data_IF_182596179399
#
_entry.id   IF_182596179399
#
_cell.length_a   1.000
_cell.length_b   1.000
_cell.length_c   1.000
_cell.angle_alpha   90.00
_cell.angle_beta   90.00
_cell.angle_gamma   90.00
#
_symmetry.space_group_name_H-M   'P 1'
#
loop_
_entity.id
_entity.type
_entity.pdbx_description
1 polymer ?
#
# COMPACT_ATOMS: atom_id res chain seq x y z
N UNK A 1 -34.43 39.92 91.63
CA UNK A 1 -34.57 40.61 90.50
C UNK A 1 -32.41 39.95 90.25
N UNK A 2 -32.60 38.93 89.51
CA UNK A 2 -31.72 38.16 89.36
C UNK A 2 -31.30 37.48 87.51
N UNK A 3 -30.64 38.86 86.57
CA UNK A 3 -30.81 38.77 85.19
C UNK A 3 -29.29 37.63 84.96
N UNK A 4 -30.07 36.91 84.20
CA UNK A 4 -29.04 35.55 83.61
C UNK A 4 -28.24 36.16 82.69
N UNK A 5 -26.86 35.48 82.84
CA UNK A 5 -25.73 36.43 82.36
C UNK A 5 -25.23 35.23 81.05
N UNK A 6 -25.54 34.40 80.84
CA UNK A 6 -25.72 33.07 79.99
C UNK A 6 -25.33 33.37 78.31
N UNK A 7 -25.88 34.11 77.75
CA UNK A 7 -26.22 34.47 75.96
C UNK A 7 -24.36 35.44 75.56
N UNK A 8 -23.65 36.10 76.33
CA UNK A 8 -22.66 37.31 76.34
C UNK A 8 -21.54 36.34 76.33
N UNK A 9 -21.32 34.89 76.72
CA UNK A 9 -19.91 34.20 77.20
C UNK A 9 -19.79 33.24 75.73
N UNK A 10 -21.30 33.12 75.28
CA UNK A 10 -21.24 32.04 74.31
C UNK A 10 -20.88 32.77 72.73
N UNK A 11 -21.20 34.20 72.50
CA UNK A 11 -21.07 34.74 71.59
C UNK A 11 -19.78 35.41 71.34
N UNK A 12 -18.81 35.18 72.62
CA UNK A 12 -17.69 35.39 72.57
C UNK A 12 -17.05 33.87 72.35
N UNK A 13 -17.11 32.76 72.45
CA UNK A 13 -16.22 31.85 72.19
C UNK A 13 -16.71 31.38 71.07
N UNK A 14 -17.57 32.18 70.42
CA UNK A 14 -17.60 31.22 68.53
C UNK A 14 -17.17 32.00 68.31
N UNK A 15 -16.59 33.66 68.44
CA UNK A 15 -15.63 34.05 67.62
C UNK A 15 -14.51 34.18 67.57
N UNK A 16 -13.78 33.14 68.90
CA UNK A 16 -12.46 32.63 68.99
C UNK A 16 -12.22 31.32 68.37
N UNK A 17 -12.92 31.01 67.74
CA UNK A 17 -13.19 29.82 66.53
C UNK A 17 -13.04 29.81 65.21
N UNK A 18 -13.02 31.29 64.44
CA UNK A 18 -12.45 31.67 63.22
C UNK A 18 -10.92 31.02 63.12
N UNK A 19 -10.75 29.93 63.15
CA UNK A 19 -9.39 29.73 62.33
C UNK A 19 -9.06 31.16 60.68
N UNK A 20 -8.49 32.01 60.70
CA UNK A 20 -7.88 32.79 60.18
C UNK A 20 -7.67 31.76 58.98
N UNK A 21 -7.89 31.58 57.90
CA UNK A 21 -7.67 30.18 57.07
C UNK A 21 -7.34 31.95 55.96
N UNK A 22 -5.88 32.34 55.90
CA UNK A 22 -5.51 32.47 55.11
C UNK A 22 -4.97 31.81 54.34
N UNK A 23 -5.56 31.86 53.33
CA UNK A 23 -5.43 31.09 52.00
C UNK A 23 -4.33 31.28 51.35
N UNK A 24 -3.24 31.52 51.34
CA UNK A 24 -2.03 30.97 50.82
C UNK A 24 -2.69 30.70 49.23
N UNK A 25 -3.21 31.25 48.26
CA UNK A 25 -3.57 31.45 46.65
C UNK A 25 -2.16 31.00 46.35
N UNK A 26 -1.56 29.14 46.31
CA UNK A 26 -0.53 29.02 45.52
C UNK A 26 -0.49 29.91 44.32
N UNK A 27 0.28 30.35 43.32
CA UNK A 27 0.12 30.91 42.24
C UNK A 27 0.08 29.97 41.45
N UNK A 28 0.79 28.81 41.63
CA UNK A 28 0.78 27.81 40.55
C UNK A 28 -0.49 27.10 40.52
N UNK A 29 -1.48 27.04 41.53
CA UNK A 29 -3.15 26.49 41.48
C UNK A 29 -3.62 27.24 40.42
N UNK A 30 -3.42 28.48 40.31
CA UNK A 30 -4.31 29.66 40.01
C UNK A 30 -3.88 29.38 38.50
N UNK A 31 -2.99 28.99 37.70
CA UNK A 31 -2.52 28.91 36.31
C UNK A 31 -3.20 27.38 35.66
N UNK A 32 -3.32 26.32 36.82
CA UNK A 32 -3.64 24.99 36.16
C UNK A 32 -5.03 25.39 35.83
N UNK A 33 -5.87 25.91 36.52
CA UNK A 33 -7.28 25.98 36.87
C UNK A 33 -8.00 26.97 35.98
N UNK A 34 -6.75 28.26 35.23
CA UNK A 34 -7.07 29.00 34.29
C UNK A 34 -6.84 27.91 32.79
N UNK A 35 -6.02 27.30 33.22
CA UNK A 35 -5.48 26.26 31.61
C UNK A 35 -6.63 25.36 31.52
N UNK A 36 -7.16 24.23 32.79
CA UNK A 36 -8.78 23.80 32.63
C UNK A 36 -9.92 24.44 31.98
N UNK A 37 -9.92 25.49 32.57
CA UNK A 37 -10.81 27.12 32.34
C UNK A 37 -10.56 26.69 30.30
N UNK A 38 -9.86 27.42 30.51
CA UNK A 38 -9.18 27.38 28.83
C UNK A 38 -9.40 26.31 27.72
N UNK A 39 -8.56 24.41 28.39
CA UNK A 39 -9.70 23.47 27.56
C UNK A 39 -10.78 23.20 27.54
N UNK A 40 -11.77 23.53 28.67
CA UNK A 40 -13.28 23.44 28.37
C UNK A 40 -13.91 24.24 27.58
N UNK A 41 -13.70 25.51 26.85
CA UNK A 41 -13.87 26.72 26.56
C UNK A 41 -13.99 25.76 24.66
N UNK A 42 -12.61 25.04 24.62
CA UNK A 42 -12.48 24.56 23.22
C UNK A 42 -13.08 22.89 23.21
N UNK A 43 -13.44 23.40 22.03
CA UNK A 43 -14.63 21.78 21.16
C UNK A 43 -13.30 20.33 20.85
N UNK A 44 -12.16 20.63 20.81
CA UNK A 44 -10.97 19.53 20.57
C UNK A 44 -10.58 19.39 22.17
N UNK A 45 -10.29 20.33 22.88
CA UNK A 45 -9.33 20.10 24.09
C UNK A 45 -8.06 20.76 24.13
N UNK A 46 -7.78 21.57 22.80
CA UNK A 46 -6.77 22.23 22.43
C UNK A 46 -6.76 23.64 22.56
N UNK A 47 -5.56 24.27 23.61
CA UNK A 47 -5.25 25.29 24.25
C UNK A 47 -4.96 26.46 22.99
N UNK A 48 -5.24 27.55 22.57
CA UNK A 48 -4.84 28.41 21.60
C UNK A 48 -4.16 29.27 22.69
N UNK A 49 -2.81 29.04 22.22
CA UNK A 49 -1.76 30.17 23.00
C UNK A 49 -1.53 31.22 22.41
N UNK A 50 -1.85 32.69 23.48
CA UNK A 50 -0.92 33.68 22.47
C UNK A 50 0.33 34.44 23.26
N UNK A 51 1.26 35.21 22.81
CA UNK A 51 2.04 35.52 23.03
C UNK A 51 2.33 36.50 24.79
N UNK A 52 1.16 36.68 25.19
CA UNK A 52 0.80 37.06 26.39
C UNK A 52 1.22 35.56 27.50
N UNK A 53 0.05 34.80 27.14
CA UNK A 53 -0.02 33.69 28.47
C UNK A 53 0.97 32.69 27.96
N UNK A 54 1.50 32.48 27.00
CA UNK A 54 2.89 31.77 26.92
C UNK A 54 3.95 32.66 27.24
N UNK A 55 4.12 33.84 27.88
CA UNK A 55 5.07 34.25 28.53
C UNK A 55 5.34 34.21 30.15
N UNK A 56 3.79 34.08 30.20
CA UNK A 56 3.29 34.33 32.09
C UNK A 56 3.27 32.62 32.30
N UNK A 57 3.45 31.99 31.34
CA UNK A 57 3.38 30.06 31.50
C UNK A 57 4.52 29.84 31.57
N UNK A 58 6.12 30.61 31.16
CA UNK A 58 7.33 29.73 30.93
C UNK A 58 8.04 31.27 31.41
N UNK A 59 7.30 31.99 32.14
CA UNK A 59 8.36 32.54 32.69
C UNK A 59 9.53 31.94 33.95
N UNK A 60 10.60 32.38 34.17
CA UNK A 60 11.77 31.23 34.45
C UNK A 60 11.48 31.37 36.25
N UNK A 61 10.65 32.12 37.12
CA UNK A 61 10.09 32.33 37.70
C UNK A 61 9.14 31.02 38.18
N UNK A 62 8.93 30.32 37.52
CA UNK A 62 7.98 29.33 37.62
C UNK A 62 7.40 28.52 37.19
N UNK A 63 9.30 28.27 37.61
CA UNK A 63 9.55 26.52 37.31
C UNK A 63 9.89 25.95 38.87
N UNK A 64 9.61 24.94 39.29
CA UNK A 64 9.36 23.97 39.07
C UNK A 64 7.78 23.67 38.36
N UNK A 65 7.06 23.66 37.46
CA UNK A 65 5.66 23.72 36.86
C UNK A 65 5.23 22.64 37.36
N UNK A 66 3.80 22.20 37.56
CA UNK A 66 3.20 21.38 37.80
C UNK A 66 2.79 20.25 36.73
N UNK A 67 2.84 20.71 35.90
CA UNK A 67 2.35 19.93 33.92
C UNK A 67 3.50 20.16 33.73
N UNK A 68 3.18 19.83 32.18
CA UNK A 68 3.80 20.06 30.93
C UNK A 68 2.99 20.18 29.98
N UNK A 69 3.45 20.78 28.60
CA UNK A 69 3.08 21.57 27.96
C UNK A 69 3.46 20.74 26.10
N UNK A 70 2.87 20.58 25.37
CA UNK A 70 2.69 19.82 24.45
C UNK A 70 2.40 21.10 23.52
N UNK A 71 3.43 21.86 22.27
CA UNK A 71 3.07 23.07 21.92
C UNK A 71 2.93 22.46 20.75
N UNK A 72 2.12 22.54 19.78
CA UNK A 72 1.73 22.77 18.51
C UNK A 72 1.97 23.88 17.89
N UNK A 73 3.11 24.17 16.26
CA UNK A 73 3.41 25.61 15.95
C UNK A 73 2.69 25.55 14.46
N UNK A 74 1.72 26.78 14.49
CA UNK A 74 0.91 26.82 13.44
C UNK A 74 1.14 28.06 12.45
N UNK A 75 0.81 27.89 11.12
CA UNK A 75 0.28 29.02 10.14
C UNK A 75 -0.67 28.69 9.32
N UNK A 76 -1.85 29.68 9.36
CA UNK A 76 -2.89 29.42 8.06
C UNK A 76 -2.14 29.57 7.12
N UNK A 77 -1.11 30.52 7.07
CA UNK A 77 -0.74 31.09 5.56
C UNK A 77 -0.31 29.57 4.49
N UNK A 78 0.51 28.58 5.69
CA UNK A 78 0.76 27.88 5.27
C UNK A 78 -0.06 26.19 4.98
N UNK A 79 -1.47 26.68 4.79
CA UNK A 79 -2.22 25.59 4.88
C UNK A 79 -2.55 25.21 3.50
N UNK A 80 -2.58 26.14 2.49
CA UNK A 80 -2.51 25.81 1.17
C UNK A 80 -1.39 25.45 0.44
N UNK A 81 -0.38 25.12 0.91
CA UNK A 81 0.71 23.85 0.62
C UNK A 81 0.85 22.53 1.17
N UNK A 82 0.25 22.26 0.20
CA UNK A 82 0.14 20.76 0.19
C UNK A 82 1.19 19.59 1.04
N UNK A 83 2.28 19.96 0.39
CA UNK A 83 3.60 19.58 0.39
C UNK A 83 3.77 18.86 2.16
N UNK A 84 3.39 20.29 3.20
CA UNK A 84 3.90 20.79 4.49
C UNK A 84 2.47 19.71 4.88
N UNK A 85 1.60 19.56 4.44
CA UNK A 85 -0.01 18.78 4.87
C UNK A 85 -0.19 19.46 6.26
N UNK A 86 -0.15 20.43 6.99
CA UNK A 86 -0.05 21.41 8.05
C UNK A 86 -1.83 21.19 8.76
N UNK A 87 -2.66 21.27 7.87
CA UNK A 87 -4.06 21.04 8.00
C UNK A 87 -4.34 19.60 8.64
N UNK A 88 -3.86 18.16 8.21
CA UNK A 88 -3.65 17.27 8.27
C UNK A 88 -2.95 17.21 10.06
N UNK A 89 -1.96 17.73 10.03
CA UNK A 89 -1.54 17.26 11.54
C UNK A 89 -1.88 17.84 12.61
N UNK A 90 -2.20 19.34 12.10
CA UNK A 90 -3.33 20.21 13.23
C UNK A 90 -4.77 18.46 13.43
N UNK A 91 -5.37 18.55 12.56
CA UNK A 91 -6.36 17.56 13.13
C UNK A 91 -5.93 16.46 13.63
N UNK A 92 -4.86 15.45 13.38
CA UNK A 92 -4.22 14.52 14.07
C UNK A 92 -3.80 14.81 15.69
N UNK A 93 -3.24 15.99 15.73
CA UNK A 93 -2.90 16.98 17.00
C UNK A 93 -3.92 16.68 17.97
N UNK A 94 -5.07 17.57 17.33
CA UNK A 94 -6.34 17.89 18.04
C UNK A 94 -7.10 16.20 18.34
N UNK A 95 -6.81 15.21 17.56
CA UNK A 95 -6.99 14.28 17.91
C UNK A 95 -6.88 13.46 19.10
N UNK A 96 -5.36 13.32 19.04
CA UNK A 96 -4.48 12.93 20.64
C UNK A 96 -5.12 13.81 21.75
N UNK A 97 -5.20 15.43 21.45
CA UNK A 97 -5.52 16.48 22.99
C UNK A 97 -7.27 15.60 23.19
N UNK A 98 -7.73 15.47 22.60
CA UNK A 98 -9.27 14.75 22.62
C UNK A 98 -8.94 13.62 23.16
N UNK A 99 -7.87 12.58 22.46
CA UNK A 99 -8.33 11.33 23.51
C UNK A 99 -7.68 11.22 24.50
N UNK A 100 -6.84 11.90 25.12
CA UNK A 100 -5.99 12.08 26.32
C UNK A 100 -7.30 12.57 27.25
N UNK A 101 -7.79 13.38 27.08
CA UNK A 101 -8.97 14.11 28.06
C UNK A 101 -10.28 12.85 28.29
N UNK A 102 -10.44 12.29 27.43
CA UNK A 102 -11.49 11.05 27.59
C UNK A 102 -10.52 10.17 28.56
N UNK A 103 -9.33 9.71 28.32
CA UNK A 103 -8.56 8.40 28.65
C UNK A 103 -8.34 8.96 30.17
N UNK A 104 -7.65 10.25 30.78
CA UNK A 104 -7.71 10.48 31.69
C UNK A 104 -8.06 11.90 32.45
N UNK A 105 -9.52 11.39 32.53
CA UNK A 105 -10.28 13.03 32.91
C UNK A 105 -9.84 13.43 35.00
N UNK A 106 -9.07 13.04 35.20
CA UNK A 106 -8.52 13.78 36.50
C UNK A 106 -7.49 13.74 36.49
N UNK A 107 -6.42 13.52 35.72
CA UNK A 107 -4.77 14.25 35.74
C UNK A 107 -4.27 15.06 34.93
N UNK A 108 -4.49 16.27 35.36
CA UNK A 108 -4.17 17.63 34.38
C UNK A 108 -2.74 17.47 33.97
N UNK A 109 -1.95 16.19 34.15
CA UNK A 109 -0.67 16.72 34.05
C UNK A 109 0.12 17.24 32.89
N UNK A 110 -0.90 17.05 31.86
CA UNK A 110 -0.04 17.43 30.63
C UNK A 110 -1.15 18.02 29.49
N UNK A 111 -0.55 19.08 28.90
CA UNK A 111 -1.39 20.17 28.31
C UNK A 111 -1.02 19.84 26.66
N UNK A 112 -2.51 20.47 25.78
CA UNK A 112 -2.18 20.80 24.28
C UNK A 112 -2.68 21.93 24.26
N UNK A 113 -1.60 22.52 23.55
CA UNK A 113 -1.24 23.76 22.45
C UNK A 113 -1.30 23.80 21.47
N UNK A 114 -2.03 24.97 20.81
CA UNK A 114 -1.52 25.87 19.88
C UNK A 114 -1.22 27.07 19.46
N UNK A 115 -0.05 27.48 18.53
CA UNK A 115 0.22 28.58 18.58
C UNK A 115 0.14 29.23 17.13
N UNK A 116 -0.64 30.23 16.53
CA UNK A 116 -0.83 30.42 15.01
C UNK A 116 0.78 31.66 15.17
N UNK A 117 1.28 31.58 13.77
CA UNK A 117 2.46 32.34 13.42
C UNK A 117 2.05 33.76 13.40
N UNK A 118 0.86 34.05 12.93
CA UNK A 118 0.57 35.75 12.35
C UNK A 118 0.45 36.18 13.82
N UNK A 119 -0.19 35.93 15.14
CA UNK A 119 -0.57 36.46 15.98
C UNK A 119 0.63 36.39 16.96
N UNK A 120 1.38 35.32 17.07
CA UNK A 120 2.42 35.02 18.21
C UNK A 120 4.00 35.15 17.54
N UNK A 121 4.49 35.80 16.62
CA UNK A 121 5.67 35.66 15.94
C UNK A 121 6.69 35.71 16.90
N UNK A 122 6.66 36.78 18.08
CA UNK A 122 7.64 36.63 19.55
C UNK A 122 7.95 35.50 20.00
N UNK A 123 6.73 34.31 20.19
CA UNK A 123 6.86 33.35 20.50
C UNK A 123 7.41 32.55 19.48
N UNK A 124 7.32 32.15 18.65
CA UNK A 124 7.94 31.18 17.28
C UNK A 124 9.24 32.03 18.02
N UNK A 125 10.10 32.97 17.98
CA UNK A 125 11.39 33.41 17.95
C UNK A 125 11.51 32.67 19.05
N UNK A 126 10.90 32.74 20.11
CA UNK A 126 11.46 32.92 22.08
C UNK A 126 12.02 30.92 21.43
N UNK A 127 10.92 30.30 20.79
CA UNK A 127 11.41 28.78 20.47
C UNK A 127 12.51 28.73 19.56
N UNK A 128 12.89 29.51 18.47
CA UNK A 128 13.85 29.75 17.30
C UNK A 128 13.16 28.65 16.47
N UNK A 129 11.92 28.81 15.88
CA UNK A 129 11.27 27.75 15.21
C UNK A 129 11.13 28.78 13.80
N UNK A 130 12.54 28.30 12.48
CA UNK A 130 12.55 28.60 11.81
C UNK A 130 11.88 28.26 10.38
N UNK A 131 11.08 26.51 10.85
CA UNK A 131 10.66 25.74 9.48
C UNK A 131 9.25 24.71 10.10
N UNK A 132 8.48 24.93 9.55
CA UNK A 132 6.98 23.95 10.18
C UNK A 132 6.75 22.72 8.84
N UNK A 133 6.41 21.92 9.83
CA UNK A 133 5.76 21.13 10.99
C UNK A 133 6.55 21.16 12.02
N UNK A 134 5.94 21.62 13.29
CA UNK A 134 7.02 21.83 14.48
C UNK A 134 5.83 21.85 15.55
N UNK A 135 6.54 20.46 16.49
CA UNK A 135 6.18 20.32 17.69
C UNK A 135 6.98 20.30 18.84
N UNK A 136 6.60 20.77 19.99
CA UNK A 136 7.64 20.75 21.24
C UNK A 136 6.98 19.97 22.19
N UNK A 137 7.58 19.57 22.88
CA UNK A 137 7.15 19.30 24.68
C UNK A 137 8.18 20.05 25.40
N UNK A 138 7.29 21.21 26.22
CA UNK A 138 7.92 21.62 27.49
C UNK A 138 7.54 21.02 28.70
N UNK A 139 8.86 20.47 29.49
CA UNK A 139 8.75 19.30 30.23
C UNK A 139 8.54 20.64 31.75
N UNK A 140 8.40 20.04 32.96
CA UNK A 140 7.89 20.76 34.69
C UNK A 140 9.14 21.60 34.45
N UNK A 141 10.01 21.02 34.15
CA UNK A 141 11.47 21.78 34.85
C UNK A 141 12.16 22.94 34.19
N UNK A 142 11.28 22.61 32.42
CA UNK A 142 12.41 23.96 32.04
C UNK A 142 12.26 25.11 32.05
N UNK A 143 13.55 25.72 32.21
CA UNK A 143 13.47 27.60 32.24
C UNK A 143 14.05 27.76 31.06
N UNK A 144 14.73 27.28 30.24
CA UNK A 144 14.83 27.96 28.97
C UNK A 144 14.09 27.34 27.68
N UNK A 145 12.93 28.14 27.44
CA UNK A 145 11.64 27.37 26.43
C UNK A 145 12.81 27.16 24.90
N UNK A 146 14.08 27.49 24.63
CA UNK A 146 14.82 27.07 23.23
C UNK A 146 15.42 25.98 23.35
N UNK A 147 16.22 25.31 24.92
CA UNK A 147 17.30 24.68 25.24
C UNK A 147 16.71 23.55 25.82
N UNK A 148 15.76 23.77 26.57
CA UNK A 148 15.32 22.76 27.52
C UNK A 148 13.80 21.93 26.87
N UNK A 149 13.27 22.76 26.09
CA UNK A 149 12.60 22.02 24.91
C UNK A 149 12.58 21.03 24.17
N UNK A 150 11.98 19.74 24.20
CA UNK A 150 12.21 18.57 23.38
C UNK A 150 11.39 18.98 21.81
N UNK A 151 12.05 18.84 20.90
CA UNK A 151 11.93 18.59 19.28
C UNK A 151 11.28 17.64 19.42
N UNK A 152 10.01 16.98 18.34
CA UNK A 152 9.63 16.22 18.57
C UNK A 152 10.54 15.87 16.29
N UNK A 153 10.90 14.51 16.65
CA UNK A 153 11.76 14.58 14.97
C UNK A 153 10.84 14.30 14.00
N UNK A 154 11.45 15.20 12.61
CA UNK A 154 10.60 14.99 11.45
C UNK A 154 9.80 14.06 10.85
N UNK A 155 10.99 12.80 11.17
CA UNK A 155 10.40 11.47 10.33
C UNK A 155 8.88 11.19 11.60
N UNK A 156 9.08 11.28 12.78
CA UNK A 156 7.53 10.91 13.34
C UNK A 156 6.35 11.64 13.03
N UNK A 157 6.54 12.87 12.60
CA UNK A 157 5.82 13.31 11.85
C UNK A 157 4.68 12.86 10.71
N UNK A 158 5.82 12.12 10.12
CA UNK A 158 4.99 11.08 8.91
C UNK A 158 3.75 9.80 9.51
N UNK A 159 4.22 9.37 10.37
CA UNK A 159 2.97 9.02 11.62
C UNK A 159 2.11 9.94 12.45
N UNK A 160 0.97 8.73 11.84
CA UNK A 160 -0.44 9.19 12.69
C UNK A 160 -0.66 10.14 14.01
N UNK A 161 -1.85 10.19 14.61
CA UNK A 161 -1.91 10.49 15.67
C UNK A 161 -1.23 9.69 17.27
N UNK A 162 -1.22 9.09 16.80
CA UNK A 162 -0.17 7.52 17.33
C UNK A 162 1.15 7.73 17.96
N UNK A 163 1.64 8.21 17.07
CA UNK A 163 3.47 8.44 17.56
C UNK A 163 3.38 9.55 18.23
N UNK A 164 2.89 10.38 17.64
CA UNK A 164 2.75 11.53 18.73
C UNK A 164 2.39 11.25 20.28
N UNK A 165 1.84 10.03 20.60
CA UNK A 165 1.30 9.55 21.78
C UNK A 165 2.48 9.01 22.29
N UNK A 166 3.41 8.27 21.41
CA UNK A 166 4.32 7.36 22.01
C UNK A 166 5.80 8.38 21.99
N UNK A 167 5.63 9.69 21.41
CA UNK A 167 6.35 10.83 21.93
C UNK A 167 6.06 11.03 23.47
N UNK A 168 5.27 11.39 23.94
CA UNK A 168 4.55 11.50 25.06
C UNK A 168 4.73 10.76 25.87
N UNK A 169 4.50 9.80 25.77
CA UNK A 169 4.47 8.51 26.70
C UNK A 169 6.15 8.13 26.83
N UNK A 170 6.98 8.40 25.68
CA UNK A 170 8.54 8.00 25.84
C UNK A 170 9.32 9.12 26.92
N UNK A 171 8.81 10.41 26.63
CA UNK A 171 9.51 11.58 27.58
C UNK A 171 8.79 11.77 28.40
N UNK A 172 7.40 12.07 28.87
CA UNK A 172 7.12 12.70 30.30
C UNK A 172 6.77 10.66 30.89
N UNK A 173 6.78 10.01 30.68
CA UNK A 173 6.41 9.01 31.32
C UNK A 173 5.17 8.37 31.97
N UNK A 174 3.76 9.39 31.45
CA UNK A 174 2.87 9.56 31.41
C UNK A 174 1.98 8.53 30.10
N UNK A 175 0.93 7.71 31.05
CA UNK A 175 0.18 7.09 29.45
C UNK A 175 -0.99 7.95 29.22
N UNK A 176 -0.76 7.93 27.32
CA UNK A 176 -1.88 9.02 26.90
C UNK A 176 -2.97 7.89 26.81
N UNK A 177 -2.87 6.10 26.65
CA UNK A 177 -3.86 5.83 26.34
C UNK A 177 -4.32 5.64 24.79
N UNK A 178 -5.07 4.72 24.15
CA UNK A 178 -5.77 4.33 22.61
C UNK A 178 -6.49 5.92 22.22
N UNK A 179 -5.83 5.97 20.83
CA UNK A 179 -6.65 6.58 20.14
C UNK A 179 -7.65 7.11 19.50
N UNK A 180 -8.84 7.67 20.15
CA UNK A 180 -10.15 7.51 19.63
C UNK A 180 -10.81 8.29 18.25
N UNK A 181 -10.35 7.52 17.51
CA UNK A 181 -10.82 7.87 15.76
C UNK A 181 -12.42 8.21 15.33
N UNK A 182 -12.90 9.19 15.30
CA UNK A 182 -14.75 9.47 14.91
C UNK A 182 -14.30 8.76 13.87
N UNK A 183 -15.33 7.62 13.79
CA UNK A 183 -15.90 7.06 12.56
C UNK A 183 -15.96 8.03 11.34
N UNK A 184 -15.52 7.38 10.48
CA UNK A 184 -15.41 8.41 8.89
C UNK A 184 -16.81 8.45 8.33
N UNK A 185 -17.50 7.52 8.91
CA UNK A 185 -19.18 7.13 8.51
C UNK A 185 -19.94 7.49 9.54
N UNK A 186 -20.87 8.74 9.37
CA UNK A 186 -21.80 9.01 10.51
C UNK A 186 -22.63 7.63 11.17
N UNK A 187 -23.07 7.70 12.21
CA UNK A 187 -23.60 6.63 12.62
C UNK A 187 -25.03 6.23 11.64
N UNK A 188 -25.72 7.59 11.16
CA UNK A 188 -26.96 7.87 10.55
C UNK A 188 -27.00 6.63 9.04
N UNK A 189 -25.61 7.19 8.55
CA UNK A 189 -25.29 7.01 7.07
C UNK A 189 -24.75 5.51 7.09
N UNK A 190 -24.32 5.13 8.26
CA UNK A 190 -23.80 3.25 8.55
C UNK A 190 -25.43 2.67 8.30
N UNK A 191 -26.39 3.24 9.67
CA UNK A 191 -27.81 2.72 9.18
C UNK A 191 -28.15 2.50 8.18
N UNK A 192 -28.34 3.43 7.36
CA UNK A 192 -28.79 4.17 6.19
C UNK A 192 -28.32 3.17 4.76
N UNK A 193 -26.77 2.95 5.13
CA UNK A 193 -26.20 1.85 4.32
C UNK A 193 -26.74 0.01 4.38
N UNK A 194 -26.62 0.08 5.97
CA UNK A 194 -27.62 -1.50 6.03
C UNK A 194 -28.53 -1.60 5.70
N UNK A 195 -29.38 -0.36 6.06
CA UNK A 195 -30.91 -0.67 5.62
C UNK A 195 -31.35 -0.92 4.11
N UNK A 196 -30.28 0.32 3.35
CA UNK A 196 -30.01 0.01 2.13
C UNK A 196 -30.00 -1.27 1.14
N UNK A 197 -28.62 -1.91 2.29
CA UNK A 197 -28.25 -3.50 1.92
C UNK A 197 -29.34 -4.15 2.56
N UNK A 198 -30.07 -4.67 3.16
CA UNK A 198 -31.41 -5.56 3.85
C UNK A 198 -32.67 -5.25 2.66
N UNK A 199 -32.58 -3.90 2.82
CA UNK A 199 -34.07 -3.68 1.19
C UNK A 199 -33.30 -3.99 -0.09
N UNK A 200 -32.08 -3.92 -0.34
CA UNK A 200 -31.54 -4.30 -1.47
C UNK A 200 -31.11 -6.07 -1.93
N UNK A 201 -30.92 -6.52 -0.67
CA UNK A 201 -30.89 -8.46 -0.53
C UNK A 201 -31.90 -9.12 -1.43
N UNK A 202 -33.30 -8.97 -1.07
CA UNK A 202 -34.03 -9.47 -1.14
C UNK A 202 -34.34 -9.66 -3.19
N UNK A 203 -34.02 -7.99 -3.55
CA UNK A 203 -34.03 -8.04 -5.37
C UNK A 203 -32.96 -8.72 -5.87
N UNK A 204 -31.47 -8.54 -4.93
CA UNK A 204 -30.68 -8.82 -5.26
C UNK A 204 -30.53 -10.64 -5.77
N UNK A 205 -31.13 -11.12 -4.40
CA UNK A 205 -31.03 -12.74 -4.54
C UNK A 205 -32.02 -13.06 -5.71
N UNK A 206 -33.45 -12.42 -5.63
CA UNK A 206 -34.60 -12.61 -6.94
C UNK A 206 -33.82 -12.43 -8.24
N UNK A 207 -32.96 -11.43 -8.43
CA UNK A 207 -32.10 -11.09 -9.86
C UNK A 207 -31.31 -12.25 -10.23
N UNK A 208 -30.41 -12.81 -8.77
CA UNK A 208 -29.11 -14.35 -8.96
C UNK A 208 -30.38 -14.86 -9.11
N UNK A 209 -31.14 -15.76 -8.75
CA UNK A 209 -32.06 -16.53 -9.30
C UNK A 209 -32.45 -16.77 -10.22
N UNK A 210 -33.46 -15.56 -10.95
CA UNK A 210 -33.78 -15.65 -11.74
C UNK A 210 -32.49 -15.62 -13.10
N UNK A 211 -31.04 -15.97 -12.89
CA UNK A 211 -30.30 -15.92 -14.07
C UNK A 211 -30.01 -14.69 -14.63
N UNK A 212 -30.68 -13.90 -14.64
CA UNK A 212 -30.14 -12.37 -15.04
C UNK A 212 -29.19 -11.05 -14.38
N UNK A 213 -28.18 -12.07 -14.16
CA UNK A 213 -27.33 -11.11 -12.99
C UNK A 213 -25.89 -11.80 -14.58
N UNK A 214 -24.95 -10.77 -14.07
CA UNK A 214 -23.96 -10.70 -14.73
C UNK A 214 -22.69 -12.16 -14.06
N UNK A 215 -23.34 -12.66 -13.08
CA UNK A 215 -22.40 -13.62 -12.07
C UNK A 215 -22.63 -14.90 -13.31
N UNK A 216 -23.91 -15.23 -14.13
CA UNK A 216 -24.14 -16.34 -14.39
C UNK A 216 -23.46 -16.01 -16.26
N UNK A 217 -23.11 -15.53 -16.38
CA UNK A 217 -22.65 -15.18 -17.91
C UNK A 217 -21.08 -15.64 -17.76
N UNK A 218 -20.71 -16.61 -18.76
CA UNK A 218 -19.42 -17.23 -18.87
C UNK A 218 -18.08 -16.47 -19.41
N UNK A 219 -18.91 -15.25 -19.98
CA UNK A 219 -17.63 -14.23 -20.66
C UNK A 219 -17.13 -13.17 -19.51
N UNK A 220 -17.96 -13.07 -18.12
CA UNK A 220 -17.70 -12.36 -17.21
C UNK A 220 -16.34 -13.18 -16.79
N UNK A 221 -16.78 -14.59 -16.43
CA UNK A 221 -15.66 -15.31 -16.02
C UNK A 221 -14.64 -15.62 -16.02
N UNK A 222 -13.80 -15.65 -17.57
CA UNK A 222 -13.90 -15.67 -18.66
C UNK A 222 -12.75 -14.32 -19.03
N UNK A 223 -13.55 -12.69 -18.46
CA UNK A 223 -12.81 -11.45 -18.56
C UNK A 223 -12.17 -11.95 -17.37
N UNK A 224 -12.60 -12.09 -16.08
CA UNK A 224 -11.97 -12.43 -14.92
C UNK A 224 -10.70 -13.57 -14.91
N UNK A 225 -10.50 -14.14 -15.66
CA UNK A 225 -9.93 -15.01 -15.50
C UNK A 225 -8.19 -14.87 -16.05
N UNK A 226 -8.91 -14.08 -17.43
CA UNK A 226 -7.78 -13.21 -18.52
C UNK A 226 -7.01 -12.35 -17.46
N UNK A 227 -8.12 -11.28 -16.65
CA UNK A 227 -7.39 -9.89 -16.23
C UNK A 227 -6.73 -10.81 -14.97
N UNK A 228 -7.28 -11.20 -14.03
CA UNK A 228 -6.19 -11.90 -12.57
C UNK A 228 -4.83 -12.46 -13.75
N UNK A 229 -4.65 -13.39 -14.68
CA UNK A 229 -3.90 -13.75 -15.29
C UNK A 229 -2.52 -12.68 -15.71
N UNK A 230 -3.19 -11.52 -16.34
CA UNK A 230 -2.68 -10.41 -16.99
C UNK A 230 -2.21 -9.33 -15.61
N UNK A 231 -2.89 -9.43 -14.40
CA UNK A 231 -2.46 -8.79 -13.25
C UNK A 231 -0.75 -10.09 -12.53
N UNK A 232 -0.76 -11.52 -13.25
CA UNK A 232 0.27 -12.25 -12.74
C UNK A 232 1.16 -11.79 -13.28
N UNK A 233 1.43 -11.59 -14.71
CA UNK A 233 2.41 -11.63 -15.33
C UNK A 233 2.60 -10.52 -15.85
N UNK A 234 2.06 -9.55 -15.25
CA UNK A 234 2.58 -7.89 -15.27
C UNK A 234 3.40 -8.00 -14.11
N UNK A 235 3.52 -8.98 -13.51
CA UNK A 235 4.83 -8.32 -12.09
C UNK A 235 4.28 -7.29 -11.13
N UNK A 236 2.67 -6.89 -11.12
CA UNK A 236 1.92 -6.42 -10.03
C UNK A 236 2.12 -6.77 -8.67
N UNK A 237 2.11 -8.42 -8.79
CA UNK A 237 2.68 -8.96 -7.07
C UNK A 237 3.89 -8.50 -6.58
N UNK A 238 4.78 -8.39 -7.54
CA UNK A 238 6.49 -7.65 -6.84
C UNK A 238 6.27 -6.42 -7.10
N UNK A 239 5.61 -5.05 -7.50
CA UNK A 239 4.75 -3.88 -7.15
C UNK A 239 4.51 -3.70 -5.92
N UNK A 240 3.54 -4.53 -5.81
CA UNK A 240 2.91 -4.17 -4.40
C UNK A 240 3.61 -5.11 -3.00
N UNK A 241 4.26 -5.23 -3.67
CA UNK A 241 5.17 -6.28 -1.93
C UNK A 241 5.99 -5.23 -1.75
N UNK A 242 7.09 -4.54 -2.74
CA UNK A 242 8.42 -3.72 -2.81
C UNK A 242 7.70 -2.41 -2.56
N UNK A 243 6.71 -1.96 -2.72
CA UNK A 243 5.83 -0.64 -2.48
C UNK A 243 6.62 0.36 -3.72
N UNK A 244 7.04 -0.64 -4.93
CA UNK A 244 7.25 0.24 -6.31
C UNK A 244 6.34 1.01 -6.76
N UNK A 245 6.77 2.57 -6.98
CA UNK A 245 5.55 3.35 -7.46
C UNK A 245 5.56 3.04 -8.91
N UNK A 246 4.49 3.53 -9.76
CA UNK A 246 4.30 3.38 -11.09
C UNK A 246 4.99 3.96 -12.10
N UNK A 247 5.46 5.78 -11.88
CA UNK A 247 6.65 6.12 -12.58
C UNK A 247 7.16 7.29 -11.64
N UNK A 248 8.44 7.16 -12.05
CA UNK A 248 9.34 8.20 -11.55
C UNK A 248 9.30 9.55 -11.83
N UNK A 249 9.41 11.01 -11.20
CA UNK A 249 9.95 11.58 -11.68
C UNK A 249 11.57 11.79 -11.92
N UNK A 250 11.87 12.96 -13.39
CA UNK A 250 13.30 12.57 -13.71
C UNK A 250 13.69 13.85 -12.91
N UNK A 251 15.33 13.47 -12.40
CA UNK A 251 16.16 14.25 -11.59
C UNK A 251 16.73 15.16 -11.98
N UNK A 252 16.73 14.88 -13.17
CA UNK A 252 16.96 16.70 -14.09
C UNK A 252 16.05 17.34 -14.29
N UNK A 253 14.81 17.05 -14.79
CA UNK A 253 13.42 17.53 -14.55
C UNK A 253 12.51 16.94 -14.04
N UNK A 254 12.08 17.52 -12.85
CA UNK A 254 10.38 17.15 -12.15
C UNK A 254 9.55 17.11 -13.00
N UNK A 255 9.46 18.12 -14.52
CA UNK A 255 8.24 17.74 -15.29
C UNK A 255 8.15 16.36 -16.13
N UNK A 256 9.33 15.52 -16.31
CA UNK A 256 9.33 14.38 -16.71
C UNK A 256 8.82 13.23 -16.40
N UNK A 257 8.15 12.72 -16.52
CA UNK A 257 7.76 11.21 -16.05
C UNK A 257 8.44 10.07 -16.92
N UNK A 258 9.46 9.31 -15.87
CA UNK A 258 10.39 8.52 -16.04
C UNK A 258 9.25 6.77 -16.31
N UNK A 259 9.01 6.52 -17.25
CA UNK A 259 7.75 5.21 -16.94
C UNK A 259 9.00 3.48 -17.05
N UNK A 260 10.20 3.95 -17.66
CA UNK A 260 11.03 2.52 -17.79
C UNK A 260 12.18 3.05 -16.61
N UNK A 261 13.05 1.93 -16.66
CA UNK A 261 13.76 2.31 -15.48
C UNK A 261 15.22 1.26 -15.83
N UNK A 262 16.26 1.94 -16.45
CA UNK A 262 17.53 1.43 -16.76
C UNK A 262 18.75 0.22 -15.24
N UNK A 263 18.20 -1.20 -15.16
CA UNK A 263 18.47 -1.40 -13.86
C UNK A 263 18.10 -3.02 -13.49
N UNK A 264 18.63 -3.36 -13.40
CA UNK A 264 18.35 -5.43 -13.17
C UNK A 264 17.61 -5.17 -11.86
N UNK A 265 18.23 -4.30 -10.70
CA UNK A 265 17.74 -4.58 -9.27
C UNK A 265 16.28 -3.62 -8.85
N UNK A 266 15.67 -2.87 -10.24
CA UNK A 266 14.48 -1.97 -10.09
C UNK A 266 13.49 -2.12 -11.20
N UNK A 267 12.09 -2.83 -11.09
CA UNK A 267 10.72 -2.81 -11.89
C UNK A 267 9.85 -1.73 -11.24
N UNK A 268 9.62 -1.20 -12.15
CA UNK A 268 8.81 0.14 -11.98
C UNK A 268 7.31 -0.32 -12.28
N UNK A 269 5.69 0.24 -11.79
CA UNK A 269 4.85 -0.76 -11.86
C UNK A 269 4.30 -0.53 -13.70
N UNK A 270 4.61 0.56 -14.43
CA UNK A 270 4.20 1.20 -15.40
C UNK A 270 4.86 0.69 -16.40
N UNK A 271 6.31 -0.15 -16.12
CA UNK A 271 7.13 -1.17 -17.38
C UNK A 271 6.58 -2.21 -17.04
N UNK A 272 5.99 -2.72 -15.87
CA UNK A 272 5.54 -4.67 -15.61
C UNK A 272 4.47 -4.55 -16.11
N UNK A 273 3.49 -3.46 -15.80
CA UNK A 273 1.91 -3.78 -17.36
C UNK A 273 2.48 -3.20 -18.51
N UNK A 274 3.05 -2.68 -19.20
CA UNK A 274 3.49 -2.67 -20.53
C UNK A 274 4.65 -4.08 -21.05
N UNK A 275 4.76 -4.62 -19.96
CA UNK A 275 5.60 -5.96 -20.59
C UNK A 275 4.20 -6.68 -20.75
N UNK A 276 3.92 -7.22 -18.98
CA UNK A 276 2.72 -7.89 -19.03
C UNK A 276 1.31 -7.64 -20.55
N UNK A 277 1.34 -6.69 -21.03
CA UNK A 277 0.63 -6.75 -21.93
C UNK A 277 0.94 -6.95 -22.83
N UNK A 278 2.38 -7.35 -23.59
CA UNK A 278 3.03 -7.56 -24.83
C UNK A 278 3.07 -9.29 -24.86
N UNK A 279 2.84 -9.69 -23.43
CA UNK A 279 2.68 -11.64 -23.19
C UNK A 279 1.19 -11.79 -23.62
N UNK A 280 0.41 -10.50 -22.65
CA UNK A 280 -1.41 -11.25 -22.93
C UNK A 280 -1.91 -11.25 -24.26
N UNK A 281 -1.32 -10.15 -25.03
CA UNK A 281 -1.88 -9.65 -25.97
C UNK A 281 -1.27 -11.12 -26.82
N UNK A 282 -0.35 -11.66 -27.47
CA UNK A 282 0.04 -13.02 -27.99
C UNK A 282 -0.68 -14.01 -27.07
N UNK A 283 -0.90 -14.18 -26.43
CA UNK A 283 -1.62 -15.57 -25.16
C UNK A 283 -3.60 -15.18 -25.86
N UNK A 284 -3.67 -14.02 -26.10
CA UNK A 284 -5.14 -14.17 -26.25
C UNK A 284 -5.31 -14.02 -27.82
N UNK A 285 -4.61 -13.93 -28.72
CA UNK A 285 -4.57 -14.24 -30.34
C UNK A 285 -3.80 -15.47 -30.53
N UNK A 286 -3.64 -16.27 -29.85
CA UNK A 286 -3.34 -17.71 -29.95
C UNK A 286 -4.69 -18.43 -29.28
N UNK A 287 -5.36 -17.87 -28.54
CA UNK A 287 -6.43 -18.19 -28.00
C UNK A 287 -7.83 -18.00 -29.18
N UNK A 288 -7.60 -16.79 -29.98
CA UNK A 288 -8.34 -16.18 -30.78
C UNK A 288 -8.23 -17.11 -32.19
N UNK A 289 -6.86 -17.54 -32.47
CA UNK A 289 -6.61 -18.39 -33.60
C UNK A 289 -7.22 -19.64 -33.57
N UNK A 290 -7.08 -20.47 -32.26
CA UNK A 290 -6.77 -21.61 -31.89
C UNK A 290 -8.54 -22.27 -32.11
N UNK A 291 -9.78 -21.42 -31.46
CA UNK A 291 -11.39 -21.15 -31.07
C UNK A 291 -12.03 -20.46 -31.71
N UNK A 292 -11.61 -19.43 -32.02
CA UNK A 292 -12.59 -18.55 -33.06
C UNK A 292 -12.14 -18.72 -34.72
N UNK A 293 -10.92 -18.49 -35.09
CA UNK A 293 -10.76 -18.50 -36.88
C UNK A 293 -10.98 -19.92 -37.27
N UNK A 294 -10.98 -20.99 -36.41
CA UNK A 294 -11.34 -22.23 -36.79
C UNK A 294 -12.85 -22.68 -37.27
N UNK A 295 -13.42 -21.55 -36.85
CA UNK A 295 -15.03 -21.39 -37.38
C UNK A 295 -15.51 -21.17 -38.43
N UNK A 296 -14.46 -19.83 -38.91
CA UNK A 296 -14.49 -19.12 -40.05
C UNK A 296 -14.31 -19.38 -41.44
N UNK A 297 -15.39 -20.04 -42.22
CA UNK A 297 -15.62 -21.07 -43.52
C UNK A 297 -14.97 -20.68 -44.53
N UNK A 298 -14.51 -19.25 -44.69
CA UNK A 298 -13.86 -18.56 -45.65
C UNK A 298 -12.25 -18.79 -45.50
N UNK A 299 -11.18 -19.69 -46.68
CA UNK A 299 -10.53 -20.04 -46.25
C UNK A 299 -9.07 -18.65 -46.78
N UNK A 300 -9.58 -17.99 -47.64
CA UNK A 300 -9.02 -16.83 -47.69
C UNK A 300 -8.74 -15.74 -46.59
N UNK A 301 -9.94 -15.70 -46.14
CA UNK A 301 -9.76 -14.80 -44.94
C UNK A 301 -9.22 -15.47 -43.72
N UNK A 302 -9.44 -16.40 -43.52
CA UNK A 302 -8.54 -17.55 -42.31
C UNK A 302 -7.22 -17.30 -42.41
N UNK A 303 -6.60 -17.35 -43.91
CA UNK A 303 -5.48 -17.18 -44.31
C UNK A 303 -4.75 -16.15 -43.95
N UNK A 304 -5.48 -14.59 -43.99
CA UNK A 304 -4.96 -13.29 -44.18
C UNK A 304 -5.00 -13.24 -42.75
N UNK A 305 -5.83 -13.54 -41.62
CA UNK A 305 -5.86 -13.62 -40.93
C UNK A 305 -4.79 -14.14 -39.89
N UNK A 306 -4.47 -15.34 -40.06
CA UNK A 306 -3.27 -16.25 -39.80
C UNK A 306 -1.77 -15.62 -39.77
N UNK A 307 -1.91 -14.80 -40.85
CA UNK A 307 -0.64 -14.12 -41.24
C UNK A 307 -0.26 -12.97 -40.92
N UNK A 308 -1.73 -12.32 -40.49
CA UNK A 308 -1.27 -10.68 -39.42
C UNK A 308 -1.31 -11.53 -38.17
N UNK A 309 -1.80 -12.26 -37.37
CA UNK A 309 -1.53 -12.66 -36.41
C UNK A 309 0.04 -13.14 -36.01
N UNK A 310 0.49 -13.94 -37.66
CA UNK A 310 2.01 -14.35 -37.34
C UNK A 310 2.99 -12.36 -36.76
N UNK A 311 2.76 -11.99 -37.99
CA UNK A 311 3.20 -10.33 -37.79
C UNK A 311 3.16 -10.24 -36.30
N UNK A 312 1.76 -9.80 -35.98
CA UNK A 312 1.74 -8.95 -34.37
C UNK A 312 2.31 -10.18 -33.45
N UNK A 313 2.49 -11.09 -33.10
CA UNK A 313 3.10 -12.23 -32.23
C UNK A 313 4.55 -11.60 -32.57
N UNK A 314 4.82 -11.66 -33.98
CA UNK A 314 6.90 -11.44 -34.30
C UNK A 314 7.31 -10.29 -33.38
N UNK A 315 6.36 -9.29 -33.96
CA UNK A 315 6.63 -8.08 -33.40
C UNK A 315 6.67 -7.76 -32.10
N UNK A 316 5.78 -8.53 -31.25
CA UNK A 316 5.62 -8.16 -29.52
C UNK A 316 6.64 -9.37 -29.24
N UNK A 317 7.23 -10.23 -29.56
CA UNK A 317 7.75 -10.82 -29.33
C UNK A 317 9.75 -9.90 -29.65
N UNK A 318 9.77 -9.61 -30.70
CA UNK A 318 10.88 -8.69 -31.08
C UNK A 318 10.87 -7.76 -29.65
N UNK A 319 9.67 -6.95 -29.66
CA UNK A 319 9.94 -5.95 -28.58
C UNK A 319 10.22 -6.34 -27.24
N UNK A 320 9.78 -7.66 -26.20
CA UNK A 320 9.73 -8.22 -25.23
C UNK A 320 11.42 -8.28 -25.59
N UNK A 321 12.01 -9.43 -26.28
CA UNK A 321 13.25 -9.14 -26.13
C UNK A 321 14.54 -8.02 -25.88
N UNK A 322 13.58 -7.24 -27.45
CA UNK A 322 14.38 -6.03 -27.26
C UNK A 322 14.37 -4.88 -25.81
N UNK A 323 12.90 -5.22 -24.82
CA UNK A 323 13.20 -4.61 -23.68
C UNK A 323 13.72 -5.42 -22.73
N UNK A 324 14.03 -6.10 -23.03
CA UNK A 324 14.85 -7.23 -21.80
C UNK A 324 16.42 -7.18 -22.19
N UNK A 325 16.71 -6.80 -23.87
CA UNK A 325 18.28 -6.79 -23.69
C UNK A 325 18.50 -4.97 -23.08
N UNK A 326 17.47 -4.20 -23.39
CA UNK A 326 18.20 -3.06 -23.05
C UNK A 326 18.01 -2.81 -21.36
N UNK A 327 17.15 -3.59 -21.07
CA UNK A 327 17.25 -3.75 -19.35
C UNK A 327 18.23 -4.17 -18.45
N UNK A 328 18.51 -5.87 -19.19
CA UNK A 328 19.76 -6.74 -18.32
C UNK A 328 21.22 -6.21 -19.40
N UNK A 329 20.73 -5.45 -20.46
CA UNK A 329 22.71 -5.10 -21.15
C UNK A 329 23.05 -6.06 -21.60
N UNK A 330 22.21 -7.82 -21.41
CA UNK A 330 22.38 -8.95 -22.43
C UNK A 330 22.20 -9.06 -23.22
N UNK A 331 22.67 -9.54 -24.48
CA UNK A 331 22.52 -9.79 -25.85
C UNK A 331 21.51 -10.96 -26.15
N UNK A 332 20.49 -11.37 -26.03
CA UNK A 332 20.36 -12.64 -25.96
C UNK A 332 19.57 -13.02 -27.29
N UNK A 333 20.94 -13.59 -27.94
CA UNK A 333 20.98 -14.21 -29.77
C UNK A 333 19.72 -15.48 -29.56
N UNK A 334 19.07 -15.25 -31.05
CA UNK A 334 18.08 -16.32 -31.52
C UNK A 334 18.63 -17.53 -31.83
N UNK A 335 18.55 -18.61 -30.84
CA UNK A 335 18.78 -20.13 -31.25
C UNK A 335 18.12 -20.47 -32.00
N UNK A 336 18.73 -20.51 -33.23
CA UNK A 336 17.67 -21.33 -34.64
C UNK A 336 18.40 -22.86 -34.01
N UNK A 337 16.96 -24.06 -34.17
CA UNK A 337 17.53 -25.22 -34.27
C UNK A 337 18.23 -25.96 -35.72
N UNK A 338 19.09 -26.34 -35.42
CA UNK A 338 19.74 -26.74 -36.41
C UNK A 338 19.13 -28.24 -37.44
N UNK A 339 18.24 -28.56 -36.94
CA UNK A 339 17.60 -29.61 -37.13
C UNK A 339 16.25 -29.70 -38.02
N UNK A 340 15.75 -28.81 -38.30
CA UNK A 340 14.23 -28.49 -38.92
C UNK A 340 14.32 -28.69 -40.53
N UNK A 341 15.57 -29.24 -40.51
CA UNK A 341 15.54 -29.50 -42.57
C UNK A 341 15.75 -30.53 -43.13
N UNK A 342 15.11 -31.30 -41.84
CA UNK A 342 14.63 -32.94 -42.28
C UNK A 342 13.54 -33.28 -42.12
N UNK A 343 12.64 -32.60 -42.36
CA UNK A 343 11.11 -32.89 -41.77
C UNK A 343 10.59 -32.91 -43.39
N UNK A 344 10.10 -33.91 -43.59
CA UNK A 344 9.74 -33.83 -45.06
C UNK A 344 7.82 -33.31 -44.56
N UNK A 345 7.94 -32.00 -45.73
CA UNK A 345 6.67 -31.15 -45.82
C UNK A 345 5.45 -31.74 -45.24
N UNK A 346 4.81 -31.68 -44.46
CA UNK A 346 3.58 -31.99 -43.77
C UNK A 346 2.49 -31.12 -44.30
N UNK A 347 1.43 -31.16 -45.21
CA UNK A 347 1.24 -30.03 -46.00
C UNK A 347 -0.36 -29.79 -45.59
N UNK A 348 -0.24 -29.54 -44.02
CA UNK A 348 -0.97 -28.95 -43.28
C UNK A 348 -0.91 -27.55 -42.89
N UNK A 349 -1.53 -26.92 -43.02
CA UNK A 349 -0.79 -25.57 -42.43
C UNK A 349 -0.68 -24.38 -41.15
N UNK A 350 -1.65 -25.74 -40.18
CA UNK A 350 -2.12 -25.28 -39.04
C UNK A 350 -1.22 -26.15 -37.75
N UNK A 351 -0.34 -27.54 -38.71
CA UNK A 351 0.61 -28.04 -37.70
C UNK A 351 2.28 -26.98 -37.61
N UNK A 352 2.22 -26.46 -38.76
CA UNK A 352 3.92 -25.67 -39.16
C UNK A 352 3.64 -24.38 -38.15
N UNK A 353 2.18 -23.57 -37.98
CA UNK A 353 1.78 -22.42 -36.98
C UNK A 353 1.51 -23.12 -35.74
N UNK A 354 1.36 -24.23 -35.30
CA UNK A 354 1.41 -24.45 -34.13
C UNK A 354 2.78 -25.01 -33.46
N UNK A 355 3.54 -25.46 -34.27
CA UNK A 355 5.15 -25.68 -34.21
C UNK A 355 5.57 -24.42 -33.49
N UNK A 356 5.37 -23.51 -34.54
CA UNK A 356 6.38 -22.13 -34.60
C UNK A 356 5.62 -21.53 -33.32
N UNK A 357 4.40 -21.71 -33.02
CA UNK A 357 3.94 -20.69 -31.82
C UNK A 357 4.28 -21.65 -30.28
N UNK A 358 4.47 -22.67 -30.52
CA UNK A 358 4.78 -23.52 -29.29
C UNK A 358 6.64 -23.36 -29.50
N UNK A 359 7.15 -23.17 -30.28
CA UNK A 359 8.42 -22.48 -30.03
C UNK A 359 8.91 -21.33 -29.75
N UNK A 360 7.73 -20.46 -29.85
CA UNK A 360 7.65 -19.11 -29.58
C UNK A 360 7.65 -19.52 -27.83
N UNK A 361 6.30 -19.83 -27.62
CA UNK A 361 5.86 -20.09 -25.92
C UNK A 361 6.26 -20.30 -25.11
N UNK A 362 7.16 -22.06 -25.37
CA UNK A 362 8.06 -22.13 -24.95
C UNK A 362 9.71 -21.83 -24.91
N UNK A 363 9.98 -20.81 -25.16
CA UNK A 363 10.91 -19.79 -25.28
C UNK A 363 10.91 -18.43 -24.56
N UNK A 364 9.06 -18.24 -24.74
CA UNK A 364 8.74 -17.07 -23.61
C UNK A 364 8.58 -17.98 -21.91
N UNK A 365 8.25 -19.02 -21.76
CA UNK A 365 7.77 -19.42 -20.25
C UNK A 365 7.74 -20.89 -20.43
N UNK A 366 9.44 -21.71 -19.81
CA UNK A 366 9.19 -23.48 -20.15
C UNK A 366 8.50 -23.66 -19.00
N UNK A 367 8.16 -23.51 -17.92
CA UNK A 367 6.73 -23.69 -16.78
C UNK A 367 5.56 -24.05 -17.20
N UNK A 368 4.85 -23.37 -18.65
CA UNK A 368 3.75 -23.42 -19.06
C UNK A 368 3.76 -24.97 -19.76
N UNK A 369 5.01 -25.29 -20.55
CA UNK A 369 5.21 -26.47 -21.61
C UNK A 369 4.60 -27.78 -20.22
N UNK A 370 4.60 -27.85 -19.19
CA UNK A 370 4.08 -29.19 -18.54
C UNK A 370 2.22 -29.58 -18.62
N UNK A 371 1.90 -28.28 -18.69
CA UNK A 371 0.58 -28.59 -18.29
C UNK A 371 0.18 -28.56 -19.76
N UNK A 372 0.37 -28.48 -20.96
CA UNK A 372 -0.13 -28.42 -22.26
C UNK A 372 0.62 -29.73 -23.25
N UNK A 373 1.71 -30.36 -22.19
CA UNK A 373 1.70 -32.02 -22.66
C UNK A 373 0.78 -32.80 -22.78
N UNK A 374 0.05 -32.67 -20.89
CA UNK A 374 -1.33 -33.42 -21.11
C UNK A 374 -2.33 -33.05 -21.89
N UNK A 375 -2.29 -32.16 -22.07
CA UNK A 375 -3.70 -32.16 -23.04
C UNK A 375 -3.63 -32.58 -24.42
N UNK A 376 -2.34 -32.40 -25.09
CA UNK A 376 -1.61 -32.85 -26.11
C UNK A 376 -1.64 -33.90 -26.21
N UNK A 377 -1.53 -35.03 -25.43
CA UNK A 377 -1.37 -36.40 -24.78
C UNK A 377 -2.97 -37.27 -24.91
N UNK A 378 -4.00 -36.12 -24.72
CA UNK A 378 -5.38 -37.15 -24.59
C UNK A 378 -5.75 -36.71 -26.43
N UNK A 379 -5.67 -35.46 -27.13
CA UNK A 379 -6.10 -35.32 -28.52
C UNK A 379 -5.34 -36.40 -29.56
N UNK A 380 -3.92 -36.93 -28.93
CA UNK A 380 -2.77 -37.34 -29.81
C UNK A 380 -3.75 -38.88 -29.84
N UNK A 381 -3.94 -39.42 -28.50
CA UNK A 381 -4.63 -40.47 -28.34
C UNK A 381 -5.59 -40.47 -28.98
N UNK A 382 -6.58 -39.93 -28.92
CA UNK A 382 -7.87 -39.86 -29.67
C UNK A 382 -7.30 -39.73 -31.76
N UNK A 383 -6.49 -39.41 -31.63
CA UNK A 383 -6.03 -39.44 -33.41
C UNK A 383 -5.42 -40.69 -33.65
N UNK A 384 -4.60 -41.25 -32.69
CA UNK A 384 -3.91 -42.72 -32.77
C UNK A 384 -5.24 -43.66 -33.11
N UNK A 385 -5.93 -43.32 -32.28
CA UNK A 385 -7.73 -44.16 -32.36
C UNK A 385 -8.45 -44.12 -34.33
N UNK A 386 -8.20 -43.25 -34.32
CA UNK A 386 -8.36 -43.05 -35.70
C UNK A 386 -8.10 -43.61 -36.86
N UNK A 387 -6.73 -43.35 -36.62
CA UNK A 387 -5.61 -44.05 -37.24
C UNK A 387 -5.35 -45.24 -37.60
N UNK A 388 -5.84 -46.00 -36.79
CA UNK A 388 -5.89 -47.75 -36.96
C UNK A 388 -6.80 -48.21 -37.85
N UNK A 389 -7.25 -47.32 -38.46
CA UNK A 389 -7.90 -47.62 -39.81
C UNK A 389 -7.85 -47.58 -41.66
N UNK A 390 -6.28 -47.05 -41.33
CA UNK A 390 -5.80 -47.23 -42.56
C UNK A 390 -4.36 -47.84 -42.95
N UNK A 391 -4.10 -47.87 -44.26
CA UNK A 391 -2.98 -49.24 -44.73
C UNK A 391 -1.78 -49.09 -43.99
N UNK A 392 -0.51 -49.76 -43.67
CA UNK A 392 0.55 -50.38 -43.08
C UNK A 392 1.54 -49.36 -43.57
N UNK A 393 1.64 -48.41 -44.70
CA UNK A 393 2.75 -47.85 -44.80
C UNK A 393 2.62 -46.56 -44.41
N UNK A 394 1.66 -45.81 -44.01
CA UNK A 394 1.50 -44.77 -43.08
C UNK A 394 1.85 -44.55 -41.90
N UNK A 395 1.68 -45.98 -40.76
CA UNK A 395 1.81 -45.95 -39.79
C UNK A 395 3.20 -45.91 -39.14
N UNK A 396 4.15 -46.28 -40.06
CA UNK A 396 5.73 -46.62 -39.85
C UNK A 396 6.74 -45.04 -39.79
N UNK A 397 5.97 -44.26 -40.91
CA UNK A 397 6.39 -42.66 -40.31
C UNK A 397 5.69 -41.75 -38.94
N UNK A 398 4.29 -42.42 -38.73
CA UNK A 398 3.72 -41.81 -38.37
C UNK A 398 4.36 -42.68 -36.31
N UNK A 399 4.83 -43.77 -36.39
CA UNK A 399 5.55 -44.10 -35.23
C UNK A 399 6.69 -43.38 -34.33
N UNK A 400 7.45 -43.51 -35.72
CA UNK A 400 8.97 -42.63 -35.52
C UNK A 400 9.24 -41.09 -35.44
N UNK A 401 8.60 -40.58 -35.65
CA UNK A 401 8.31 -38.83 -35.29
C UNK A 401 7.78 -38.93 -33.45
N UNK A 402 6.92 -39.84 -33.36
CA UNK A 402 6.25 -39.56 -32.12
C UNK A 402 7.54 -40.38 -30.69
N UNK A 403 8.06 -41.67 -31.02
CA UNK A 403 8.91 -41.60 -30.22
C UNK A 403 10.61 -40.48 -29.97
N UNK A 404 10.57 -40.34 -31.12
CA UNK A 404 11.61 -39.09 -31.33
C UNK A 404 11.25 -37.36 -30.34
N UNK A 405 10.14 -37.38 -30.63
CA UNK A 405 9.40 -36.49 -29.12
C UNK A 405 8.88 -36.77 -28.07
N UNK A 406 8.76 -37.91 -27.80
CA UNK A 406 9.02 -38.89 -26.66
C UNK A 406 10.40 -38.63 -25.93
N UNK A 407 11.66 -38.48 -26.77
CA UNK A 407 12.93 -38.97 -26.20
C UNK A 407 13.53 -37.44 -26.16
N UNK A 408 12.93 -36.68 -26.93
CA UNK A 408 13.51 -35.04 -26.86
C UNK A 408 13.06 -34.20 -25.44
N UNK A 409 11.44 -34.60 -25.21
CA UNK A 409 10.67 -34.25 -23.83
C UNK A 409 11.47 -34.60 -23.09
N UNK A 410 12.49 -36.45 -22.65
CA UNK A 410 12.65 -36.74 -21.39
C UNK A 410 13.63 -36.15 -20.93
N UNK A 411 14.84 -36.31 -22.25
CA UNK A 411 16.40 -35.45 -21.89
C UNK A 411 15.97 -33.79 -21.81
N UNK A 412 15.26 -33.27 -22.15
CA UNK A 412 14.78 -31.48 -21.33
C UNK A 412 14.39 -31.64 -20.09
N UNK A 413 13.94 -32.90 -19.80
CA UNK A 413 13.22 -33.12 -17.99
C UNK A 413 14.46 -33.37 -17.16
N UNK A 414 15.34 -33.85 -17.68
CA UNK A 414 16.44 -34.58 -16.78
C UNK A 414 17.38 -32.88 -17.61
N UNK A 415 17.66 -32.45 -17.90
CA UNK A 415 18.38 -31.54 -18.37
C UNK A 415 17.99 -30.19 -17.23
N UNK A 416 16.39 -29.92 -17.36
CA UNK A 416 15.59 -28.68 -15.92
C UNK A 416 16.29 -29.38 -15.00
N UNK A 417 16.27 -30.49 -14.10
CA UNK A 417 15.91 -30.88 -12.65
C UNK A 417 17.32 -30.52 -12.10
N UNK A 418 18.06 -30.80 -13.79
CA UNK A 418 19.83 -30.11 -12.70
C UNK A 418 19.70 -28.88 -12.55
N UNK A 419 19.44 -28.10 -13.87
CA UNK A 419 19.71 -26.80 -13.75
C UNK A 419 19.07 -26.07 -12.65
N UNK A 420 17.42 -25.82 -12.41
CA UNK A 420 17.00 -25.59 -11.56
C UNK A 420 17.45 -25.96 -9.65
N UNK A 421 17.80 -26.89 -9.56
CA UNK A 421 18.51 -27.62 -8.14
C UNK A 421 19.66 -26.62 -7.95
N UNK A 422 20.71 -26.72 -9.38
CA UNK A 422 21.84 -25.53 -9.23
C UNK A 422 22.63 -24.72 -9.25
N UNK A 423 21.37 -23.45 -9.30
CA UNK A 423 21.29 -22.25 -9.83
C UNK A 423 20.33 -21.82 -8.96
N UNK A 424 18.71 -21.91 -8.78
CA UNK A 424 17.91 -20.91 -8.21
C UNK A 424 17.72 -21.81 -6.38
N UNK A 425 17.64 -22.90 -6.28
CA UNK A 425 16.95 -23.60 -4.92
C UNK A 425 18.66 -23.15 -3.84
N UNK A 426 19.59 -23.41 -4.14
CA UNK A 426 20.89 -23.17 -3.58
C UNK A 426 21.55 -21.98 -3.02
N UNK A 427 21.35 -21.15 -3.41
CA UNK A 427 22.34 -19.83 -3.13
C UNK A 427 21.19 -19.42 -2.23
N UNK A 428 19.91 -18.83 -2.23
CA UNK A 428 19.13 -18.08 -1.25
C UNK A 428 19.15 -18.50 -0.03
N UNK A 429 19.28 -19.68 0.24
CA UNK A 429 19.20 -19.88 1.60
C UNK A 429 20.51 -20.46 2.70
N UNK A 430 21.84 -20.51 1.89
CA UNK A 430 22.95 -20.48 2.33
C UNK A 430 23.23 -19.36 2.51
N UNK A 431 23.11 -18.27 1.92
CA UNK A 431 23.29 -17.04 2.04
C UNK A 431 22.45 -16.45 3.43
N UNK A 432 20.99 -16.95 3.50
CA UNK A 432 20.54 -16.04 4.56
C UNK A 432 20.51 -16.53 5.98
N UNK A 433 21.39 -18.14 6.04
CA UNK A 433 21.68 -18.32 7.49
C UNK A 433 23.18 -18.37 7.73
N UNK A 434 23.58 -17.51 6.83
CA UNK A 434 25.25 -17.03 7.68
C UNK A 434 24.76 -15.20 7.71
N UNK A 435 23.93 -15.04 7.49
CA UNK A 435 23.62 -13.70 7.96
C UNK A 435 22.89 -13.27 8.97
N UNK A 436 22.34 -14.54 9.56
CA UNK A 436 21.50 -14.48 10.83
C UNK A 436 22.78 -15.09 11.92
N UNK A 437 23.63 -15.73 11.94
CA UNK A 437 25.13 -15.90 13.03
C UNK A 437 25.91 -15.16 12.62
#
# INVERSE_FOLDING_TARGET
>A
MAMSTTPTLLLLLLLLILPSAILSSDPDSSIVSELLHLQSQSKSGLIHLSDHLLRRLLHPSSAPRPFSILIFFDAQQLHDKTELRLKHLKSEFSLLATSFIQNNPSDPNIFFADIEFKESQSSFALFGVQALPHIRLVGPEAKDPKSDSIQMDSNDFSNLAESMAQFVESKTGLTVGPIHRPPMLSKTQIGLLVLAFFISLPFLVKRVLSGETLLHDWRVWLSGAVSVYFFSVSGAMHNIIRKMPMFLADREDPSKLVFFYQGSGMQLGAEGFAVGFLYSIVGIMLAFVTHLLVRVRNVTVQRFVMVVVLLVSFWAVKKVVFLDNWKTGYGIHAYWPSRVLDVHVCHVPVCAVLEIACAIFCLMEPAICVVSGGFLRRRVLRAISLCSSLPSALVKISCEGIVALSSAARNLRIAWYDTWDTKFLVPSYREAQEAAL
#
